data_IF_937963019410
#
_entry.id   IF_937963019410
#
_cell.length_a   1.000
_cell.length_b   1.000
_cell.length_c   1.000
_cell.angle_alpha   90.00
_cell.angle_beta   90.00
_cell.angle_gamma   90.00
#
_symmetry.space_group_name_H-M   'P 1'
#
loop_
_entity.id
_entity.type
_entity.pdbx_description
1 polymer ?
#
# COMPACT_ATOMS: atom_id res chain seq x y z
N UNK A 1 18.13 -2.70 1.71
CA UNK A 1 19.25 -2.68 0.55
C UNK A 1 19.52 -1.61 0.26
N UNK A 2 18.87 -0.42 -0.69
CA UNK A 2 19.14 0.68 -1.13
C UNK A 2 20.20 1.86 -0.04
N UNK A 3 19.48 1.94 1.14
CA UNK A 3 20.13 2.67 2.35
C UNK A 3 21.27 1.83 2.45
N UNK A 4 21.80 0.58 2.77
CA UNK A 4 23.25 0.40 2.93
C UNK A 4 24.11 0.50 1.72
N UNK A 5 23.77 0.80 0.79
CA UNK A 5 24.72 1.08 -0.46
C UNK A 5 24.39 2.26 -0.56
N UNK A 6 23.62 3.11 -0.26
CA UNK A 6 24.04 4.67 0.30
C UNK A 6 24.78 4.76 0.82
N UNK A 7 25.30 3.89 2.40
CA UNK A 7 25.65 4.23 3.56
C UNK A 7 27.26 4.15 2.89
N UNK A 8 27.36 2.81 2.52
CA UNK A 8 28.55 2.13 1.80
C UNK A 8 29.40 3.26 0.53
N UNK A 9 28.67 3.98 -0.16
CA UNK A 9 29.22 4.93 -0.89
C UNK A 9 29.43 6.05 -0.08
N UNK A 10 28.25 6.79 0.65
CA UNK A 10 29.00 7.41 1.86
C UNK A 10 30.34 7.38 2.72
N UNK A 11 30.27 6.64 3.21
CA UNK A 11 31.68 5.47 3.73
C UNK A 11 33.20 5.96 3.02
N UNK A 12 33.11 5.53 1.80
CA UNK A 12 34.04 5.38 0.55
C UNK A 12 34.73 6.86 0.26
N UNK A 13 33.46 7.42 0.50
CA UNK A 13 33.63 9.34 -0.13
C UNK A 13 34.20 9.79 1.30
N UNK A 14 33.87 9.49 2.22
CA UNK A 14 34.47 10.02 3.68
C UNK A 14 36.13 9.27 3.18
N UNK A 15 36.25 8.44 3.32
CA UNK A 15 37.75 7.91 3.55
C UNK A 15 38.65 8.37 2.29
N UNK A 16 38.13 9.02 0.91
CA UNK A 16 38.53 9.69 0.08
C UNK A 16 39.06 10.88 0.07
N UNK A 17 38.13 11.74 0.76
CA UNK A 17 38.07 12.60 1.65
C UNK A 17 39.84 12.79 2.35
N UNK A 18 39.51 11.93 3.77
CA UNK A 18 40.28 12.07 4.58
C UNK A 18 41.84 11.38 3.97
N UNK A 19 41.66 10.80 2.49
CA UNK A 19 43.22 10.60 2.25
C UNK A 19 43.71 11.22 1.45
N UNK A 20 42.69 12.76 1.14
CA UNK A 20 42.98 13.23 -0.31
C UNK A 20 43.22 13.23 -1.79
N UNK A 21 42.19 12.00 -2.07
CA UNK A 21 42.21 10.91 -2.82
C UNK A 21 41.03 11.41 -4.11
N UNK A 22 41.54 10.98 -5.10
CA UNK A 22 40.19 11.48 -6.14
C UNK A 22 39.21 10.23 -5.78
N UNK A 23 37.71 10.66 -5.45
CA UNK A 23 36.31 9.63 -5.58
C UNK A 23 35.94 9.06 -7.02
N UNK A 24 36.13 7.93 -7.07
CA UNK A 24 35.83 7.50 -8.48
C UNK A 24 34.39 6.11 -7.88
N UNK A 25 33.31 6.81 -8.60
CA UNK A 25 31.82 6.26 -8.42
C UNK A 25 32.22 4.37 -8.58
N UNK A 26 32.87 4.44 -9.49
CA UNK A 26 33.01 2.66 -10.03
C UNK A 26 33.75 2.07 -9.12
N UNK A 27 34.46 2.04 -8.25
CA UNK A 27 34.86 1.59 -6.96
C UNK A 27 34.38 1.77 -6.03
N UNK A 28 33.43 3.19 -5.88
CA UNK A 28 32.63 3.25 -4.69
C UNK A 28 31.58 2.09 -4.73
N UNK A 29 30.64 2.27 -5.78
CA UNK A 29 29.68 0.82 -5.78
C UNK A 29 30.01 -0.12 -5.83
N UNK A 30 29.19 -0.79 -5.18
CA UNK A 30 29.48 -2.24 -5.02
C UNK A 30 28.07 -3.13 -5.55
N UNK A 31 28.16 -3.68 -6.82
CA UNK A 31 26.86 -4.20 -7.02
C UNK A 31 26.29 -5.63 -6.17
N UNK A 32 26.87 -6.26 -5.68
CA UNK A 32 27.03 -7.29 -5.01
C UNK A 32 26.25 -7.05 -3.76
N UNK A 33 26.34 -6.06 -3.45
CA UNK A 33 25.61 -5.70 -2.03
C UNK A 33 23.89 -5.65 -2.56
N UNK A 34 23.13 -5.48 -3.55
CA UNK A 34 21.92 -5.48 -4.45
C UNK A 34 21.54 -6.90 -4.53
N UNK A 35 22.53 -6.97 -5.65
CA UNK A 35 22.61 -8.70 -6.18
C UNK A 35 22.05 -9.99 -4.87
N UNK A 36 23.47 -9.88 -4.17
CA UNK A 36 22.92 -11.08 -3.12
C UNK A 36 22.19 -10.38 -2.09
N UNK A 37 21.71 -9.66 -1.80
CA UNK A 37 20.67 -9.02 -0.59
C UNK A 37 19.44 -9.27 -1.17
N UNK A 38 19.15 -9.32 -2.57
CA UNK A 38 17.76 -9.56 -3.46
C UNK A 38 17.92 -11.22 -3.41
N UNK A 39 18.65 -12.02 -3.45
CA UNK A 39 18.97 -13.12 -4.01
C UNK A 39 18.77 -13.94 -2.60
N UNK A 40 19.05 -13.69 -1.71
CA UNK A 40 19.00 -14.30 -0.32
C UNK A 40 17.30 -14.08 0.02
N UNK A 41 17.40 -12.63 0.01
CA UNK A 41 16.04 -12.05 0.45
C UNK A 41 14.56 -12.76 -0.20
N UNK A 42 14.78 -13.16 -1.48
CA UNK A 42 13.88 -14.19 -2.21
C UNK A 42 13.93 -15.43 -2.07
N UNK A 43 14.83 -16.02 -2.15
CA UNK A 43 15.45 -16.93 -1.78
C UNK A 43 15.18 -17.80 -0.46
N UNK A 44 15.16 -17.15 0.81
CA UNK A 44 15.04 -17.69 1.92
C UNK A 44 13.18 -17.00 3.06
N UNK A 45 12.94 -15.80 1.68
CA UNK A 45 12.08 -15.38 2.19
C UNK A 45 11.98 -14.44 3.99
N UNK A 46 13.02 -14.20 3.95
CA UNK A 46 13.10 -13.28 5.17
C UNK A 46 13.93 -11.81 4.67
N UNK A 47 12.65 -10.85 5.25
CA UNK A 47 13.23 -9.34 4.70
C UNK A 47 13.89 -8.44 5.71
N UNK A 48 14.86 -9.01 6.20
CA UNK A 48 15.79 -7.98 7.15
C UNK A 48 17.10 -8.21 7.02
N UNK A 49 18.08 -7.49 8.17
CA UNK A 49 19.39 -8.10 8.18
C UNK A 49 19.60 -9.40 8.87
N UNK A 50 20.84 -10.45 7.83
CA UNK A 50 20.92 -11.04 8.25
C UNK A 50 21.52 -11.87 9.64
N UNK A 51 22.13 -10.65 9.83
CA UNK A 51 23.05 -10.57 11.16
C UNK A 51 21.70 -10.56 12.50
N UNK A 52 20.92 -10.14 12.67
CA UNK A 52 19.64 -9.99 13.28
C UNK A 52 17.95 -10.96 12.87
N UNK A 53 18.28 -12.01 12.63
CA UNK A 53 17.15 -13.05 12.51
C UNK A 53 15.74 -12.84 13.46
N UNK A 54 15.92 -12.20 14.40
CA UNK A 54 14.22 -12.12 15.09
C UNK A 54 13.76 -11.20 14.85
N UNK A 55 14.10 -10.12 14.07
CA UNK A 55 13.15 -9.21 13.91
C UNK A 55 13.04 -8.98 12.00
N UNK A 56 13.06 -10.27 11.33
CA UNK A 56 12.88 -10.35 9.85
C UNK A 56 11.89 -11.14 9.64
N UNK A 57 10.31 -10.06 8.98
CA UNK A 57 9.65 -10.68 8.49
C UNK A 57 9.90 -11.94 7.56
N UNK A 58 8.97 -12.79 8.09
CA UNK A 58 9.51 -14.20 7.55
C UNK A 58 8.11 -14.67 6.94
N UNK A 59 8.69 -15.88 5.61
CA UNK A 59 7.33 -16.12 4.74
C UNK A 59 6.35 -15.68 4.07
N UNK A 60 7.29 -13.76 3.41
CA UNK A 60 6.51 -13.30 2.68
C UNK A 60 7.05 -14.03 1.64
N UNK A 61 8.27 -14.61 0.96
CA UNK A 61 8.41 -15.75 -0.78
C UNK A 61 8.25 -17.21 0.06
N UNK A 62 7.60 -17.67 -0.98
CA UNK A 62 7.79 -19.51 -0.42
C UNK A 62 7.52 -19.93 -2.36
N UNK A 63 8.21 -21.25 -1.61
CA UNK A 63 8.33 -21.89 -3.05
C UNK A 63 7.08 -21.98 -3.50
N UNK A 64 6.59 -21.79 -4.96
CA UNK A 64 5.82 -22.04 -5.77
C UNK A 64 5.08 -23.86 -5.61
N UNK A 65 4.05 -24.31 -5.36
CA UNK A 65 2.81 -25.04 -5.26
C UNK A 65 2.76 -25.53 -6.87
N UNK A 66 3.25 -27.00 -7.18
CA UNK A 66 3.12 -27.37 -8.37
C UNK A 66 2.76 -28.71 -8.12
N UNK A 67 1.97 -29.02 -7.59
CA UNK A 67 0.90 -30.47 -7.15
C UNK A 67 -0.35 -30.62 -8.78
N UNK A 68 -0.88 -29.62 -9.01
CA UNK A 68 -1.55 -29.36 -9.80
C UNK A 68 -1.75 -28.17 -10.40
N UNK A 69 -2.49 -27.87 -11.51
CA UNK A 69 -2.64 -26.32 -12.11
C UNK A 69 -3.72 -25.74 -11.15
N UNK A 70 -4.68 -26.36 -10.57
CA UNK A 70 -5.49 -25.79 -9.81
C UNK A 70 -4.71 -25.38 -8.56
N UNK A 71 -3.45 -26.09 -7.87
CA UNK A 71 -3.09 -25.43 -6.71
C UNK A 71 -1.83 -24.67 -6.56
N UNK A 72 -1.44 -24.43 -7.99
CA UNK A 72 -0.32 -23.50 -8.75
C UNK A 72 -1.29 -21.81 -8.93
N UNK A 73 -2.34 -21.67 -8.86
CA UNK A 73 -3.23 -20.47 -9.42
C UNK A 73 -3.61 -20.61 -7.86
N UNK A 74 -4.19 -21.20 -7.01
CA UNK A 74 -4.79 -20.73 -5.56
C UNK A 74 -3.65 -20.28 -4.79
N UNK A 75 -2.24 -20.60 -4.95
CA UNK A 75 -0.94 -20.24 -4.24
C UNK A 75 -0.56 -18.90 -4.90
N UNK A 76 -0.75 -18.51 -6.00
CA UNK A 76 -0.51 -16.71 -6.34
C UNK A 76 -1.46 -16.10 -5.97
N UNK A 77 -2.82 -16.91 -5.28
CA UNK A 77 -3.36 -16.01 -5.18
C UNK A 77 -3.65 -15.46 -3.45
N UNK A 78 -3.14 -16.57 -2.49
CA UNK A 78 -2.94 -16.36 -1.47
C UNK A 78 -2.20 -15.03 -0.55
N UNK A 79 -2.81 -14.80 0.34
CA UNK A 79 -2.91 -13.76 0.95
C UNK A 79 -2.22 -14.11 2.76
N UNK A 80 -1.49 -13.58 3.37
CA UNK A 80 -1.00 -14.38 4.71
C UNK A 80 -1.00 -12.53 5.62
N UNK A 81 -1.60 -13.17 6.69
CA UNK A 81 -1.72 -11.85 8.02
C UNK A 81 -0.40 -12.22 8.51
N UNK A 82 -0.10 -11.35 8.86
CA UNK A 82 1.57 -11.15 9.49
C UNK A 82 1.17 -11.39 11.57
N UNK A 83 0.88 -12.30 11.89
CA UNK A 83 0.54 -12.67 13.36
C UNK A 83 0.89 -14.15 13.71
N UNK A 84 1.42 -13.82 14.90
CA UNK A 84 2.21 -15.18 15.10
C UNK A 84 1.09 -16.41 15.56
N UNK A 85 1.36 -17.47 15.50
CA UNK A 85 0.20 -18.49 14.86
C UNK A 85 0.47 -19.46 16.25
N UNK A 86 0.66 -18.69 17.43
CA UNK A 86 0.62 -19.34 18.68
C UNK A 86 -0.65 -18.87 19.54
N UNK A 87 -1.36 -17.88 18.82
CA UNK A 87 -2.34 -17.19 19.12
C UNK A 87 -3.93 -17.63 18.99
N UNK A 88 -4.41 -18.53 19.57
CA UNK A 88 -5.80 -19.31 19.06
C UNK A 88 -6.79 -18.18 19.71
N UNK A 89 -6.52 -17.08 19.07
CA UNK A 89 -7.53 -16.09 19.03
C UNK A 89 -8.61 -15.98 18.17
N UNK A 90 -9.95 -15.65 18.34
CA UNK A 90 -10.77 -16.11 17.46
C UNK A 90 -11.17 -14.88 16.51
N UNK A 91 -10.84 -13.64 16.74
CA UNK A 91 -10.29 -12.89 15.86
C UNK A 91 -9.03 -12.40 15.75
N UNK A 92 -8.11 -12.04 14.54
CA UNK A 92 -8.99 -11.62 13.38
C UNK A 92 -9.33 -13.10 12.43
N UNK A 93 -9.06 -14.28 12.85
CA UNK A 93 -9.32 -15.17 12.36
C UNK A 93 -10.82 -15.73 11.44
N UNK A 94 -12.02 -15.24 12.72
CA UNK A 94 -13.80 -15.20 11.88
C UNK A 94 -13.70 -14.76 10.97
N UNK A 95 -14.32 -14.81 9.88
CA UNK A 95 -14.75 -14.34 8.59
C UNK A 95 -15.79 -13.51 9.24
N UNK A 96 -15.29 -12.03 8.32
CA UNK A 96 -16.06 -11.24 8.91
C UNK A 96 -16.41 -10.50 7.51
N UNK A 97 -18.04 -9.70 7.34
CA UNK A 97 -19.01 -9.21 6.37
C UNK A 97 -18.52 -8.52 4.97
N UNK A 98 -17.15 -7.28 5.96
CA UNK A 98 -16.35 -6.96 4.83
C UNK A 98 -15.19 -8.13 3.78
N UNK A 99 -15.38 -9.47 4.01
CA UNK A 99 -14.38 -10.84 3.29
C UNK A 99 -15.47 -10.31 1.90
N UNK A 100 -16.67 -10.35 1.91
CA UNK A 100 -17.62 -10.82 0.90
C UNK A 100 -17.18 -10.13 -0.27
N UNK A 101 -16.95 -10.52 -1.46
CA UNK A 101 -17.10 -10.09 -2.84
C UNK A 101 -14.95 -10.10 -3.03
N UNK A 102 -14.64 -9.99 -1.72
CA UNK A 102 -12.80 -9.74 -1.75
C UNK A 102 -12.52 -11.09 -1.53
N UNK A 103 -12.89 -12.39 -0.84
CA UNK A 103 -11.81 -13.39 -0.63
C UNK A 103 -12.79 -14.68 -0.55
N UNK A 104 -12.10 -15.67 -0.71
CA UNK A 104 -12.99 -16.94 -0.70
C UNK A 104 -13.27 -17.18 1.05
N UNK A 105 -14.64 -17.50 0.97
CA UNK A 105 -15.04 -17.61 2.26
C UNK A 105 -14.38 -19.11 3.28
N UNK A 106 -14.83 -19.89 2.15
CA UNK A 106 -14.32 -21.32 2.52
C UNK A 106 -12.63 -22.06 2.05
N UNK A 107 -11.97 -21.17 1.48
CA UNK A 107 -10.82 -21.30 1.43
C UNK A 107 -9.38 -21.12 2.46
N UNK A 108 -9.16 -21.87 3.06
CA UNK A 108 -8.37 -21.69 4.36
C UNK A 108 -7.54 -22.99 4.79
N UNK A 109 -6.81 -22.82 5.49
CA UNK A 109 -6.13 -24.01 5.64
C UNK A 109 -6.66 -24.54 6.88
N UNK A 110 -6.07 -25.82 7.28
CA UNK A 110 -7.20 -26.36 8.59
C UNK A 110 -5.66 -26.23 9.58
N UNK A 111 -6.55 -25.69 11.03
CA UNK A 111 -5.73 -25.72 12.42
C UNK A 111 -4.91 -24.18 12.49
N UNK A 112 -3.34 -24.17 12.71
CA UNK A 112 -2.98 -23.16 13.20
C UNK A 112 -2.90 -21.56 12.61
N UNK A 113 -3.61 -21.61 11.15
CA UNK A 113 -3.36 -21.22 10.08
C UNK A 113 -4.78 -20.85 9.27
N UNK A 114 -5.71 -21.39 9.95
CA UNK A 114 -7.40 -21.02 9.65
C UNK A 114 -7.66 -19.56 10.32
N UNK A 115 -8.50 -18.93 8.78
CA UNK A 115 -8.79 -17.37 8.94
C UNK A 115 -7.28 -16.85 8.42
N UNK A 116 -5.60 -16.93 8.86
CA UNK A 116 -4.90 -16.20 8.72
C UNK A 116 -4.56 -16.08 7.23
N UNK A 117 -5.00 -17.29 6.46
CA UNK A 117 -4.06 -17.55 5.46
C UNK A 117 -5.53 -17.49 4.08
N UNK A 118 -5.62 -16.71 3.53
CA UNK A 118 -7.05 -16.19 2.27
C UNK A 118 -6.31 -16.39 1.18
N UNK A 119 -7.61 -16.88 0.55
CA UNK A 119 -7.42 -16.71 -1.50
C UNK A 119 -8.05 -15.37 -1.40
N UNK A 120 -7.81 -14.66 -2.74
CA UNK A 120 -8.59 -13.78 -3.46
C UNK A 120 -9.84 -14.19 -4.11
N UNK A 121 -10.69 -13.66 -4.02
CA UNK A 121 -12.29 -13.66 -4.90
C UNK A 121 -11.74 -14.17 -6.35
N UNK A 122 -12.64 -14.63 -7.87
CA UNK A 122 -12.22 -14.76 -8.86
C UNK A 122 -12.12 -13.58 -9.49
N UNK A 123 -13.18 -12.17 -8.79
CA UNK A 123 -13.14 -11.00 -9.18
C UNK A 123 -12.42 -9.98 -8.20
N UNK A 124 -11.66 -10.20 -7.57
CA UNK A 124 -10.93 -9.75 -6.80
C UNK A 124 -9.58 -8.65 -7.42
N UNK A 125 -9.34 -7.54 -7.52
CA UNK A 125 -8.21 -6.44 -8.36
C UNK A 125 -7.35 -6.31 -6.91
N UNK A 126 -6.23 -5.68 -7.19
CA UNK A 126 -5.84 -5.09 -6.21
C UNK A 126 -5.32 -3.84 -6.71
N UNK A 127 -5.43 -2.58 -6.18
CA UNK A 127 -5.11 -1.36 -6.44
C UNK A 127 -3.53 -0.87 -6.72
N UNK A 128 -3.38 -0.67 -7.52
CA UNK A 128 -1.59 -0.22 -7.68
C UNK A 128 -0.90 1.34 -7.29
N UNK A 129 -1.96 2.44 -7.03
CA UNK A 129 -1.88 3.01 -6.93
C UNK A 129 -1.67 4.57 -7.59
N UNK A 130 -1.99 5.35 -7.55
CA UNK A 130 -2.22 7.01 -8.38
C UNK A 130 -2.00 7.66 -8.32
N UNK A 131 -1.43 8.74 -8.78
CA UNK A 131 -1.00 10.07 -8.81
C UNK A 131 -2.15 10.70 -8.12
N UNK A 132 -2.31 11.60 -6.97
CA UNK A 132 -3.11 12.23 -6.00
C UNK A 132 -3.43 13.56 -6.84
N UNK A 133 -2.24 14.43 -7.39
CA UNK A 133 -2.24 15.78 -7.88
C UNK A 133 -2.99 16.01 -8.89
N UNK A 134 -3.41 15.48 -9.56
CA UNK A 134 -4.42 15.86 -10.70
C UNK A 134 -5.39 15.53 -10.32
N UNK A 135 -6.30 15.38 -8.86
CA UNK A 135 -7.14 15.09 -8.49
C UNK A 135 -7.66 16.22 -7.69
N UNK A 136 -6.66 16.83 -7.03
CA UNK A 136 -6.43 17.93 -6.38
C UNK A 136 -6.77 18.96 -7.09
N UNK A 137 -5.91 19.51 -8.06
CA UNK A 137 -6.20 20.20 -9.02
C UNK A 137 -7.46 20.55 -9.72
N UNK A 138 -8.07 18.94 -10.04
CA UNK A 138 -9.07 19.28 -10.96
C UNK A 138 -10.31 20.02 -9.38
N UNK A 139 -10.18 19.03 -8.21
CA UNK A 139 -11.36 19.75 -7.41
C UNK A 139 -11.22 21.38 -6.80
N UNK A 140 -9.50 22.14 -6.70
CA UNK A 140 -9.12 23.16 -6.60
C UNK A 140 -10.53 24.16 -8.12
N UNK A 141 -10.57 23.72 -9.18
CA UNK A 141 -11.07 24.35 -10.29
C UNK A 141 -12.44 24.22 -10.16
N UNK A 142 -13.14 23.46 -9.48
CA UNK A 142 -14.35 23.09 -9.05
C UNK A 142 -14.56 23.72 -8.07
N UNK A 143 -14.15 24.98 -7.38
CA UNK A 143 -14.36 25.54 -6.29
C UNK A 143 -14.28 24.88 -4.94
N UNK A 144 -13.49 24.23 -4.72
CA UNK A 144 -12.62 23.70 -3.34
C UNK A 144 -11.96 24.47 -3.12
N UNK A 145 -12.16 25.03 -1.69
CA UNK A 145 -11.51 25.96 -0.99
C UNK A 145 -10.41 25.46 -0.29
N UNK A 146 -9.32 25.20 -0.48
CA UNK A 146 -7.74 24.57 -0.02
C UNK A 146 -8.20 25.23 1.76
N UNK A 147 -7.57 23.76 2.55
CA UNK A 147 -7.44 24.27 3.92
C UNK A 147 -6.97 25.29 4.77
N UNK A 148 -5.59 26.04 4.19
CA UNK A 148 -5.07 27.20 4.51
C UNK A 148 -6.26 28.01 4.07
N UNK A 149 -7.14 28.03 3.70
CA UNK A 149 -7.92 29.45 2.64
C UNK A 149 -8.96 29.08 4.20
N UNK A 150 -9.91 28.63 4.40
CA UNK A 150 -10.89 27.64 5.11
C UNK A 150 -11.01 28.51 6.36
N UNK A 151 -12.06 29.10 6.34
CA UNK A 151 -12.67 30.34 7.79
C UNK A 151 -13.96 29.37 8.32
N UNK A 152 -13.68 28.64 9.34
CA UNK A 152 -15.02 27.61 9.99
C UNK A 152 -15.81 28.54 10.31
N UNK A 153 -15.87 29.94 10.79
CA UNK A 153 -16.73 30.93 11.12
C UNK A 153 -17.53 31.38 9.85
N UNK A 154 -16.78 31.22 8.83
CA UNK A 154 -17.99 31.36 7.57
C UNK A 154 -18.86 30.46 7.32
N UNK A 155 -17.90 29.52 6.88
CA UNK A 155 -18.90 28.24 6.57
C UNK A 155 -18.96 26.98 7.07
N UNK A 156 -19.59 27.15 8.54
CA UNK A 156 -19.66 26.06 9.82
C UNK A 156 -19.72 24.69 8.87
N UNK A 157 -21.08 24.82 8.21
CA UNK A 157 -21.81 23.33 7.27
C UNK A 157 -20.99 23.08 6.05
N UNK A 158 -19.45 23.40 6.23
CA UNK A 158 -19.26 23.00 4.44
C UNK A 158 -18.66 21.54 4.63
N UNK A 159 -18.68 21.18 3.69
CA UNK A 159 -17.97 19.18 3.48
C UNK A 159 -16.44 19.50 3.53
N UNK A 160 -15.99 18.40 4.29
CA UNK A 160 -14.64 17.97 4.54
C UNK A 160 -13.92 17.48 3.25
N UNK A 161 -12.81 17.19 2.62
CA UNK A 161 -12.32 16.38 1.49
C UNK A 161 -11.32 15.93 2.27
N UNK A 162 -11.27 14.45 2.02
CA UNK A 162 -9.98 13.94 2.51
C UNK A 162 -9.26 13.19 1.35
N UNK A 163 -8.00 13.54 0.96
CA UNK A 163 -7.31 12.17 0.04
C UNK A 163 -6.39 11.42 1.00
N UNK A 164 -6.54 10.49 0.56
CA UNK A 164 -5.27 9.33 1.26
C UNK A 164 -5.40 9.46 2.72
N UNK A 165 -6.52 10.19 3.59
CA UNK A 165 -6.85 10.16 4.81
C UNK A 165 -6.24 12.00 5.43
N UNK A 166 -5.41 12.63 4.32
CA UNK A 166 -5.12 13.72 4.24
C UNK A 166 -6.24 14.80 4.09
N UNK A 167 -6.64 15.49 5.35
CA UNK A 167 -7.65 16.92 5.01
C UNK A 167 -7.11 17.93 3.94
N UNK A 168 -8.35 17.74 2.78
CA UNK A 168 -7.02 18.93 2.16
C UNK A 168 -7.58 20.14 1.53
N UNK A 169 -9.28 20.00 1.97
CA UNK A 169 -10.04 21.40 2.09
C UNK A 169 -11.55 20.77 2.25
N UNK A 170 -12.22 21.99 1.99
CA UNK A 170 -13.77 22.06 2.20
C UNK A 170 -14.90 22.47 0.58
N UNK A 171 -16.10 22.19 0.72
CA UNK A 171 -16.59 22.43 -0.33
C UNK A 171 -18.43 22.36 0.09
N UNK A 172 -18.59 23.38 -0.35
CA UNK A 172 -20.04 24.00 0.27
C UNK A 172 -21.52 23.00 -0.68
N UNK A 173 -20.79 22.51 -1.93
CA UNK A 173 -21.62 21.70 -2.53
C UNK A 173 -21.35 20.94 -2.75
N UNK A 174 -21.60 19.51 -1.90
CA UNK A 174 -20.61 18.30 -1.82
C UNK A 174 -21.57 17.57 -2.98
N UNK A 175 -22.90 17.57 -3.36
CA UNK A 175 -23.74 16.59 -4.22
C UNK A 175 -23.35 16.70 -5.24
N UNK A 176 -23.11 18.05 -5.38
CA UNK A 176 -22.40 18.45 -7.36
C UNK A 176 -20.87 17.76 -7.98
N UNK A 177 -19.73 18.33 -6.51
CA UNK A 177 -18.90 17.83 -6.05
C UNK A 177 -18.32 16.02 -6.68
N UNK A 178 -19.34 15.96 -6.10
CA UNK A 178 -19.14 14.12 -5.99
C UNK A 178 -19.77 13.45 -7.22
N UNK A 179 -21.06 14.45 -7.68
CA UNK A 179 -21.15 13.68 -9.17
C UNK A 179 -19.92 13.75 -10.14
N UNK A 180 -20.06 15.29 -10.22
CA UNK A 180 -18.73 15.00 -11.14
C UNK A 180 -17.63 14.04 -11.11
N UNK A 181 -17.13 14.03 -9.91
CA UNK A 181 -15.66 12.76 -9.26
C UNK A 181 -16.03 11.50 -10.36
N UNK A 182 -17.62 11.42 -9.56
CA UNK A 182 -17.86 10.01 -10.18
C UNK A 182 -17.66 9.54 -11.50
N UNK A 183 -18.52 10.61 -12.36
CA UNK A 183 -18.38 10.82 -13.67
C UNK A 183 -16.90 10.75 -14.83
N UNK A 184 -15.85 11.56 -13.52
CA UNK A 184 -14.98 11.54 -13.99
C UNK A 184 -14.60 10.37 -14.03
N UNK A 185 -14.92 9.31 -12.87
CA UNK A 185 -14.19 8.12 -13.32
C UNK A 185 -14.93 6.95 -14.35
N UNK A 186 -16.00 7.32 -14.28
CA UNK A 186 -16.73 6.28 -15.32
C UNK A 186 -16.32 6.60 -16.87
N UNK A 187 -15.80 7.71 -16.96
CA UNK A 187 -15.46 8.32 -18.10
C UNK A 187 -13.90 7.77 -18.58
N UNK A 188 -13.40 7.08 -17.46
CA UNK A 188 -11.61 6.73 -17.22
C UNK A 188 -11.06 8.08 -17.22
N UNK A 189 -11.19 9.30 -16.77
CA UNK A 189 -10.59 10.90 -16.69
C UNK A 189 -9.70 10.47 -15.35
N UNK A 190 -10.03 9.41 -14.57
CA UNK A 190 -9.51 9.08 -13.21
C UNK A 190 -9.63 7.44 -12.91
N UNK A 191 -8.30 7.05 -12.87
CA UNK A 191 -8.19 5.29 -12.88
C UNK A 191 -9.56 5.43 -11.88
N UNK A 192 -10.29 3.57 -12.41
CA UNK A 192 -11.46 3.22 -11.85
C UNK A 192 -11.06 2.88 -10.45
N UNK A 193 -9.83 2.48 -10.29
CA UNK A 193 -9.44 1.79 -8.93
C UNK A 193 -9.49 2.94 -7.50
N UNK A 194 -9.66 4.46 -8.05
CA UNK A 194 -9.81 5.24 -6.89
C UNK A 194 -11.23 5.08 -6.44
N UNK A 195 -11.12 5.29 -5.16
CA UNK A 195 -12.59 4.85 -3.71
C UNK A 195 -12.96 6.68 -3.96
N UNK A 196 -14.00 6.52 -4.09
CA UNK A 196 -14.93 7.64 -3.27
C UNK A 196 -16.10 7.41 -2.68
N UNK A 197 -15.86 7.60 -1.27
CA UNK A 197 -17.62 7.66 0.03
C UNK A 197 -17.79 8.85 -0.08
N UNK A 198 -18.75 9.32 0.10
CA UNK A 198 -19.61 10.67 1.18
C UNK A 198 -20.33 9.89 1.67
N UNK A 199 -19.56 10.40 3.32
CA UNK A 199 -20.09 10.36 4.41
C UNK A 199 -21.03 11.39 4.34
N UNK A 200 -22.38 11.71 5.43
CA UNK A 200 -23.38 12.69 5.09
C UNK A 200 -23.45 13.04 6.21
N UNK A 201 -23.64 12.20 7.22
CA UNK A 201 -23.67 12.66 8.61
C UNK A 201 -22.57 12.91 9.08
N UNK A 202 -21.35 12.84 8.60
CA UNK A 202 -19.60 13.52 9.44
C UNK A 202 -19.51 14.39 8.33
N UNK A 203 -20.26 14.46 7.15
CA UNK A 203 -20.23 15.83 6.15
C UNK A 203 -18.31 15.50 5.83
N UNK A 204 -18.43 14.37 5.23
CA UNK A 204 -16.79 14.21 4.93
C UNK A 204 -17.00 13.60 3.54
N UNK A 205 -16.00 13.90 2.01
CA UNK A 205 -16.27 13.32 0.91
C UNK A 205 -14.74 12.64 1.38
N UNK A 206 -14.57 11.84 0.74
CA UNK A 206 -13.35 10.67 1.13
C UNK A 206 -12.81 10.08 -0.14
N UNK A 207 -11.64 10.15 -0.92
CA UNK A 207 -11.05 10.07 -1.38
C UNK A 207 -9.96 8.83 -1.58
N UNK A 208 -9.59 7.86 -1.74
CA UNK A 208 -8.14 7.01 -1.84
C UNK A 208 -8.08 6.51 -3.21
N UNK A 209 -6.77 6.75 -3.62
CA UNK A 209 -5.82 6.63 -4.73
C UNK A 209 -4.43 5.49 -4.05
N UNK A 210 -4.21 5.19 -2.98
CA UNK A 210 -3.54 4.32 -2.60
C UNK A 210 -3.71 2.92 -3.32
N UNK A 211 -2.23 2.26 -3.26
CA UNK A 211 -2.48 1.05 -3.51
C UNK A 211 -2.38 0.08 -2.18
N UNK A 212 -3.28 -1.01 -2.85
CA UNK A 212 -2.93 -2.20 -1.58
C UNK A 212 -4.61 -1.92 -1.18
N UNK A 213 -5.53 -1.74 -1.78
CA UNK A 213 -6.85 -1.62 -1.56
C UNK A 213 -7.90 -2.72 -2.21
#
# INVERSE_FOLDING_TARGET
>A
IVRRLTQEITMHLKRCIEQNKLFQIHMAVKPQIVTNGLKYSLATGNWGDQKKAMSSTAGVSQVLNRYTFSSTLSHLRRTNTPIGRDGKLAKPRQLHNTHWGLVCPAETPEGQACGLVKNLSLMCSISVGTSTEPIIDYMITRNMEVLEEYDAARYPNATKIFLNGSWIGVHQDPKSLVKDVQQLRRTNQIPAEVSLVRDIRDREFKIFSDAGR
#
